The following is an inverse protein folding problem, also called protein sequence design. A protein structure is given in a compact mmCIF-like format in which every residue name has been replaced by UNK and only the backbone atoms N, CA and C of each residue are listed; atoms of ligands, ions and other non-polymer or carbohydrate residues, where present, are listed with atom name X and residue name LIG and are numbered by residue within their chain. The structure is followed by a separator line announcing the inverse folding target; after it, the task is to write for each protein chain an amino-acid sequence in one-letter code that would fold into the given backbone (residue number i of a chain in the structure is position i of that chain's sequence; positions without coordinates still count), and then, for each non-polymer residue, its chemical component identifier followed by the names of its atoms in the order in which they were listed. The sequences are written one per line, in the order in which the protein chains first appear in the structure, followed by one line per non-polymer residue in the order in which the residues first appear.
data_IF_707898845367
#
_entry.id   IF_707898845367
#
_cell.length_a   1.000
_cell.length_b   1.000
_cell.length_c   1.000
_cell.angle_alpha   90.00
_cell.angle_beta   90.00
_cell.angle_gamma   90.00
#
_symmetry.space_group_name_H-M   'P 1'
#
loop_
_entity.id
_entity.type
_entity.pdbx_description
1 polymer ?
#
# COMPACT_ATOMS: atom_id res chain seq x y z
N UNK A 1 -25.94 20.14 -1.08
CA UNK A 1 -24.34 19.78 -1.18
C UNK A 1 -23.55 20.31 -2.35
N UNK A 2 -22.18 20.74 -1.76
CA UNK A 2 -21.36 21.03 -2.63
C UNK A 2 -21.44 19.47 -3.59
N UNK A 3 -21.10 19.88 -4.86
CA UNK A 3 -20.05 18.97 -5.68
C UNK A 3 -18.75 18.81 -5.20
N UNK A 4 -18.06 16.75 -4.66
CA UNK A 4 -16.65 17.17 -4.67
C UNK A 4 -15.71 17.58 -5.47
N UNK A 5 -14.98 18.20 -5.52
CA UNK A 5 -13.99 18.60 -6.43
C UNK A 5 -13.23 17.61 -6.66
N UNK A 6 -12.79 17.69 -8.14
CA UNK A 6 -12.57 16.34 -8.91
C UNK A 6 -11.13 16.45 -9.22
N UNK A 7 -10.35 14.72 -8.73
CA UNK A 7 -9.18 14.71 -8.84
C UNK A 7 -8.66 13.71 -9.43
N UNK A 8 -7.45 13.99 -9.85
CA UNK A 8 -6.68 12.83 -10.79
C UNK A 8 -5.48 12.32 -9.79
N UNK A 9 -6.01 11.08 -10.30
CA UNK A 9 -4.42 9.99 -9.51
C UNK A 9 -3.55 9.43 -10.71
N UNK A 10 -2.26 9.93 -10.77
CA UNK A 10 -1.44 9.72 -11.58
C UNK A 10 -0.82 8.11 -11.31
N UNK A 11 -0.82 7.13 -12.42
CA UNK A 11 -0.45 6.09 -11.74
C UNK A 11 0.58 5.51 -12.97
N UNK A 12 1.32 4.58 -12.71
CA UNK A 12 2.35 3.98 -13.71
C UNK A 12 2.16 2.24 -13.64
N UNK A 13 0.81 2.01 -12.80
CA UNK A 13 0.21 1.16 -12.26
C UNK A 13 0.87 0.28 -10.94
N UNK A 14 1.30 1.05 -10.51
CA UNK A 14 2.18 0.63 -9.13
C UNK A 14 0.88 0.46 -8.14
N UNK A 15 -0.08 -0.87 -7.77
CA UNK A 15 -0.88 -1.03 -6.84
C UNK A 15 -0.63 -0.41 -5.42
N UNK A 16 0.46 -0.55 -4.87
CA UNK A 16 0.62 0.17 -3.54
C UNK A 16 0.54 1.60 -3.30
N UNK A 17 0.72 2.27 -4.36
CA UNK A 17 1.16 4.06 -4.76
C UNK A 17 -0.35 4.09 -4.98
N UNK A 18 -1.36 3.76 -6.06
CA UNK A 18 -2.62 3.68 -5.72
C UNK A 18 -3.22 3.91 -4.93
N UNK A 19 -3.25 2.70 -3.64
CA UNK A 19 -3.61 2.56 -2.86
C UNK A 19 -3.69 3.77 -1.50
N UNK A 20 -2.28 4.27 -1.35
CA UNK A 20 -1.89 5.51 -0.99
C UNK A 20 -2.35 7.08 -1.38
N UNK A 21 -2.75 7.37 -2.77
CA UNK A 21 -3.17 7.98 -3.26
C UNK A 21 -4.77 7.96 -3.02
N UNK A 22 -5.59 6.60 -3.22
CA UNK A 22 -6.87 6.95 -2.78
C UNK A 22 -6.99 7.09 -1.33
N UNK A 23 -6.38 6.78 -0.49
CA UNK A 23 -6.66 6.63 0.56
C UNK A 23 -6.45 8.32 1.31
N UNK A 24 -5.65 9.55 0.70
CA UNK A 24 -5.62 10.74 0.99
C UNK A 24 -6.71 11.38 -0.14
N UNK A 25 -7.01 10.58 -0.84
CA UNK A 25 -8.38 10.89 -1.49
C UNK A 25 -9.67 10.84 -0.45
N UNK A 26 -9.80 10.29 -0.06
CA UNK A 26 -10.95 9.54 0.50
C UNK A 26 -10.69 11.02 1.51
N UNK A 27 -10.02 10.92 2.25
CA UNK A 27 -9.73 11.59 3.68
C UNK A 27 -10.09 13.03 2.97
N UNK A 28 -9.68 13.62 1.62
CA UNK A 28 -10.04 14.96 1.18
C UNK A 28 -11.19 15.26 0.60
N UNK A 29 -12.18 14.11 0.68
CA UNK A 29 -13.24 13.86 0.00
C UNK A 29 -13.51 14.32 -1.53
N UNK A 30 -12.47 13.78 -2.87
CA UNK A 30 -12.46 14.24 -3.78
C UNK A 30 -12.94 13.63 -4.44
N UNK A 31 -13.45 13.74 -5.41
CA UNK A 31 -14.09 12.42 -6.74
C UNK A 31 -12.82 12.70 -7.53
N UNK A 32 -12.82 11.10 -7.37
CA UNK A 32 -11.71 10.72 -8.15
C UNK A 32 -11.63 9.91 -9.56
N UNK A 33 -10.71 10.48 -10.21
CA UNK A 33 -10.50 9.28 -11.36
C UNK A 33 -8.71 8.96 -11.77
N UNK A 34 -8.64 7.73 -11.53
CA UNK A 34 -7.10 7.06 -12.07
C UNK A 34 -6.35 7.22 -12.93
N UNK A 35 -5.90 8.19 -13.49
CA UNK A 35 -5.29 8.10 -14.80
C UNK A 35 -3.73 7.06 -14.91
N UNK A 36 -3.76 6.08 -15.62
CA UNK A 36 -3.20 4.77 -15.86
C UNK A 36 -2.28 5.17 -16.73
N UNK A 37 -1.26 5.79 -16.47
CA UNK A 37 -0.45 6.55 -17.94
C UNK A 37 1.27 5.54 -17.90
N UNK A 38 2.04 5.73 -19.45
CA UNK A 38 3.41 5.08 -19.19
C UNK A 38 3.91 6.21 -19.13
N UNK A 39 5.01 6.25 -18.13
CA UNK A 39 6.01 7.26 -18.08
C UNK A 39 6.75 6.97 -19.41
N UNK A 40 7.76 8.11 -19.92
CA UNK A 40 7.79 8.39 -21.06
C UNK A 40 9.63 7.30 -20.66
N UNK A 41 10.09 6.47 -21.80
CA UNK A 41 11.33 6.10 -20.90
C UNK A 41 12.46 6.63 -20.50
N UNK A 42 12.32 7.70 -20.93
CA UNK A 42 13.97 8.53 -20.12
C UNK A 42 14.01 8.27 -18.78
N UNK A 43 12.75 8.93 -18.25
CA UNK A 43 11.83 9.11 -16.62
C UNK A 43 11.86 7.61 -16.09
N UNK A 44 12.14 6.47 -16.69
CA UNK A 44 12.45 5.23 -16.19
C UNK A 44 14.23 4.89 -15.70
N UNK A 45 14.58 5.69 -16.34
CA UNK A 45 16.68 5.77 -16.47
C UNK A 45 17.14 6.92 -15.37
N UNK A 46 16.27 7.87 -15.91
CA UNK A 46 16.52 9.14 -15.20
C UNK A 46 15.20 9.68 -14.84
N UNK A 47 15.09 9.42 -13.32
CA UNK A 47 13.64 9.99 -13.08
C UNK A 47 13.39 11.91 -12.72
N UNK A 48 15.26 12.16 -12.47
CA UNK A 48 15.14 13.13 -12.05
C UNK A 48 15.07 14.59 -13.66
N UNK A 49 15.11 13.92 -14.59
CA UNK A 49 14.34 14.54 -15.59
C UNK A 49 13.26 15.02 -15.61
N UNK A 50 12.53 14.61 -14.87
CA UNK A 50 10.57 14.50 -14.76
C UNK A 50 10.82 15.82 -14.06
N UNK A 51 11.67 16.28 -13.38
CA UNK A 51 11.60 17.28 -12.54
C UNK A 51 11.34 18.76 -13.39
N UNK A 52 11.78 18.52 -14.92
CA UNK A 52 11.39 20.03 -15.38
C UNK A 52 10.11 19.89 -15.53
N UNK A 53 9.29 18.96 -15.51
CA UNK A 53 7.66 19.17 -16.11
C UNK A 53 7.55 18.95 -17.55
N UNK A 54 8.66 18.96 -18.55
CA UNK A 54 8.68 18.79 -20.24
C UNK A 54 8.53 17.34 -20.35
N UNK A 55 8.70 16.38 -20.21
CA UNK A 55 8.23 15.41 -20.87
C UNK A 55 7.21 14.48 -19.89
N UNK A 56 5.88 14.81 -21.11
CA UNK A 56 4.66 14.11 -20.82
C UNK A 56 4.84 12.50 -20.61
N UNK A 57 3.07 12.28 -20.51
CA UNK A 57 3.27 10.74 -21.08
C UNK A 57 3.26 10.31 -21.79
N UNK A 58 3.56 9.00 -21.98
CA UNK A 58 4.11 8.23 -23.47
C UNK A 58 2.67 7.47 -23.92
N UNK A 59 2.62 7.29 -25.10
CA UNK A 59 1.60 6.87 -25.92
C UNK A 59 1.45 5.49 -25.15
N UNK A 60 -0.06 5.12 -25.18
CA UNK A 60 -0.50 3.75 -24.40
C UNK A 60 -0.69 3.61 -23.17
N UNK A 61 -1.31 4.70 -22.74
CA UNK A 61 -2.24 4.95 -21.28
C UNK A 61 -3.24 5.84 -21.49
N UNK A 62 -3.98 6.40 -20.45
CA UNK A 62 -5.25 7.31 -19.99
C UNK A 62 -4.21 8.67 -21.00
N UNK A 63 -4.98 9.38 -21.49
CA UNK A 63 -4.96 10.79 -21.85
C UNK A 63 -5.12 11.48 -20.33
N UNK A 64 -4.02 12.52 -20.36
CA UNK A 64 -3.48 13.74 -19.64
C UNK A 64 -3.91 14.98 -20.68
N UNK A 65 -5.57 14.87 -20.81
CA UNK A 65 -6.15 16.20 -21.73
C UNK A 65 -7.47 16.60 -20.58
N UNK A 66 -7.65 18.21 -21.27
CA UNK A 66 -8.73 19.16 -20.44
C UNK A 66 -9.78 18.08 -20.66
N UNK A 67 -10.80 18.52 -19.70
CA UNK A 67 -11.01 19.21 -18.36
C UNK A 67 -10.00 18.89 -17.29
N UNK A 68 -9.35 19.80 -16.74
CA UNK A 68 -8.45 19.36 -15.73
C UNK A 68 -9.08 18.94 -14.45
N UNK A 69 -8.48 18.46 -13.74
CA UNK A 69 -9.14 18.52 -12.18
C UNK A 69 -8.79 19.90 -11.43
N UNK A 70 -9.62 19.80 -10.43
CA UNK A 70 -9.13 20.81 -9.25
C UNK A 70 -7.79 20.49 -8.35
N UNK A 71 -7.04 18.98 -8.33
CA UNK A 71 -5.86 18.98 -8.13
C UNK A 71 -5.55 17.16 -8.65
N UNK A 72 -4.07 16.94 -8.77
CA UNK A 72 -3.77 15.96 -8.93
C UNK A 72 -3.11 15.51 -7.65
N UNK A 73 -2.97 13.99 -7.62
CA UNK A 73 -2.59 13.17 -6.50
C UNK A 73 -1.03 12.17 -7.35
N UNK A 74 -0.19 12.24 -6.79
CA UNK A 74 0.84 11.26 -7.60
C UNK A 74 1.58 10.47 -6.39
N UNK A 75 1.71 9.29 -6.63
CA UNK A 75 2.48 8.42 -5.33
C UNK A 75 3.80 7.92 -5.99
N UNK A 76 4.86 8.31 -4.69
CA UNK A 76 6.74 7.66 -5.50
C UNK A 76 7.30 8.54 -6.63
N UNK A 77 8.40 7.81 -6.84
CA UNK A 77 9.62 9.03 -7.31
C UNK A 77 8.76 8.85 -8.96
N UNK A 78 8.34 7.96 -9.21
CA UNK A 78 8.09 7.54 -10.65
C UNK A 78 7.00 8.42 -11.53
N UNK A 79 5.97 8.78 -10.07
CA UNK A 79 4.44 9.52 -10.97
C UNK A 79 4.88 10.75 -10.46
N UNK A 80 6.00 11.48 -10.11
CA UNK A 80 6.58 12.81 -9.67
C UNK A 80 6.50 13.67 -10.91
N UNK A 81 7.25 13.17 -12.39
CA UNK A 81 7.70 13.67 -13.80
C UNK A 81 6.64 14.24 -14.11
N UNK A 82 5.03 13.27 -14.22
CA UNK A 82 3.63 13.05 -15.27
C UNK A 82 2.62 14.38 -13.81
N UNK A 83 3.30 14.51 -12.64
CA UNK A 83 2.60 15.37 -11.87
C UNK A 83 3.36 17.07 -12.17
N UNK A 84 4.26 16.64 -11.95
CA UNK A 84 5.22 18.00 -12.83
C UNK A 84 4.55 18.49 -14.26
N UNK A 85 4.63 18.19 -15.03
CA UNK A 85 4.35 18.09 -16.28
C UNK A 85 3.11 18.73 -16.41
N UNK A 86 1.73 17.78 -15.45
CA UNK A 86 0.30 18.36 -15.40
C UNK A 86 0.43 19.86 -15.04
N UNK A 87 0.57 20.14 -14.01
CA UNK A 87 1.15 21.14 -13.09
C UNK A 87 1.47 22.60 -14.32
N UNK A 88 2.42 22.10 -14.78
CA UNK A 88 2.93 22.89 -16.06
C UNK A 88 2.22 23.55 -17.13
N UNK A 89 1.29 22.09 -17.43
CA UNK A 89 0.60 22.45 -18.70
C UNK A 89 -0.72 22.83 -18.76
N UNK A 90 -1.32 22.51 -17.45
CA UNK A 90 -2.80 22.98 -17.57
C UNK A 90 -3.16 23.53 -15.55
N UNK A 91 -1.91 24.17 -15.07
CA UNK A 91 -1.70 25.18 -14.05
C UNK A 91 -2.63 24.07 -12.52
N UNK A 92 -2.78 23.16 -12.49
CA UNK A 92 -3.37 21.91 -11.70
C UNK A 92 -1.81 21.72 -10.81
N UNK A 93 -2.85 22.14 -9.13
CA UNK A 93 -2.19 21.92 -8.30
C UNK A 93 -2.11 20.30 -7.85
N UNK A 94 -0.65 20.10 -7.13
CA UNK A 94 -0.20 19.04 -7.29
C UNK A 94 0.31 18.18 -5.48
N UNK A 95 -0.57 17.25 -5.25
CA UNK A 95 0.33 16.71 -4.26
C UNK A 95 0.90 15.35 -4.46
N UNK A 96 2.21 15.45 -3.97
CA UNK A 96 3.40 14.56 -4.10
C UNK A 96 3.25 13.50 -3.07
N UNK A 97 2.69 12.09 -2.54
CA UNK A 97 3.20 11.25 -1.98
C UNK A 97 4.39 10.98 -1.74
N UNK A 98 5.13 10.69 -0.77
CA UNK A 98 6.14 9.82 -0.77
C UNK A 98 7.48 10.96 -1.33
N UNK A 99 8.85 10.78 -0.76
CA UNK A 99 9.59 11.75 -1.34
C UNK A 99 10.26 11.41 -2.32
N UNK A 100 10.13 12.62 -3.44
CA UNK A 100 10.54 12.07 -4.74
C UNK A 100 11.86 12.17 -4.74
N UNK A 101 12.91 12.69 -3.72
CA UNK A 101 14.56 12.77 -4.11
C UNK A 101 15.01 14.01 -4.17
N UNK A 102 13.87 14.40 -5.06
CA UNK A 102 14.47 15.92 -5.63
C UNK A 102 13.36 16.96 -6.08
N UNK A 103 13.76 17.98 -5.82
CA UNK A 103 12.76 19.00 -6.63
C UNK A 103 11.26 19.26 -5.81
N UNK A 104 11.94 19.14 -4.57
CA UNK A 104 10.38 19.38 -3.07
C UNK A 104 9.77 20.74 -3.81
N UNK A 105 10.31 21.92 -3.73
CA UNK A 105 10.08 22.98 -4.12
C UNK A 105 8.98 23.11 -5.26
N UNK A 106 8.99 21.94 -6.55
CA UNK A 106 7.87 22.41 -7.45
C UNK A 106 6.18 21.51 -7.03
N UNK A 107 6.39 21.10 -5.69
CA UNK A 107 5.14 20.48 -5.91
C UNK A 107 4.71 22.00 -4.88
N UNK A 108 3.26 21.54 -4.84
CA UNK A 108 2.12 22.19 -4.33
C UNK A 108 1.95 21.57 -2.57
N UNK A 109 2.51 20.92 -2.58
CA UNK A 109 2.22 19.94 -1.04
C UNK A 109 3.54 18.26 -1.63
N UNK A 110 3.97 18.05 -0.42
CA UNK A 110 4.91 16.46 -0.29
C UNK A 110 3.99 16.23 1.15
N UNK A 111 2.93 14.85 0.76
CA UNK A 111 2.84 14.22 2.36
C UNK A 111 3.96 12.83 2.61
N UNK A 112 4.97 12.93 3.19
CA UNK A 112 5.85 11.83 3.46
C UNK A 112 6.18 11.63 4.63
N UNK A 113 6.18 10.42 4.89
CA UNK A 113 6.57 9.29 6.49
C UNK A 113 7.88 9.44 6.75
N UNK A 114 7.59 10.24 7.76
CA UNK A 114 8.32 10.65 9.11
C UNK A 114 9.81 10.03 9.16
N UNK A 115 9.66 8.51 8.55
CA UNK A 115 11.33 8.03 8.44
C UNK A 115 12.11 8.70 7.20
N UNK A 116 11.45 9.10 5.99
CA UNK A 116 11.75 10.03 4.88
C UNK A 116 12.86 11.22 5.86
N UNK A 117 13.71 11.60 5.13
CA UNK A 117 14.46 12.95 5.43
C UNK A 117 14.19 13.81 5.25
N UNK A 118 13.23 14.39 3.90
CA UNK A 118 12.60 15.22 3.67
C UNK A 118 11.57 16.04 4.29
N UNK A 119 12.13 17.66 4.65
CA UNK A 119 11.48 18.54 5.29
C UNK A 119 11.22 19.75 4.42
N UNK A 120 10.55 20.77 4.78
CA UNK A 120 10.28 22.29 4.15
C UNK A 120 8.66 22.67 4.51
N UNK A 121 8.54 24.05 3.77
CA UNK A 121 7.20 24.62 4.68
C UNK A 121 6.44 24.04 3.77
N UNK A 122 6.67 23.34 2.72
CA UNK A 122 5.17 22.47 1.53
C UNK A 122 5.62 21.09 1.92
N UNK A 123 5.99 20.27 3.06
CA UNK A 123 5.85 19.25 3.38
C UNK A 123 5.03 19.01 4.76
N UNK A 124 4.37 17.68 4.86
CA UNK A 124 3.83 17.41 5.40
C UNK A 124 3.89 15.95 5.93
N UNK A 125 4.37 15.93 7.15
CA UNK A 125 4.93 14.26 7.64
C UNK A 125 3.63 13.64 8.21
N UNK A 126 3.57 12.15 7.91
CA UNK A 126 2.76 10.84 8.71
C UNK A 126 3.78 9.99 9.62
N UNK A 127 3.25 9.49 10.43
CA UNK A 127 4.09 8.28 11.10
C UNK A 127 4.15 7.43 10.28
N UNK A 128 3.42 6.93 9.41
CA UNK A 128 4.12 5.74 7.93
C UNK A 128 3.48 6.23 6.87
N UNK A 129 3.70 5.34 6.23
CA UNK A 129 2.94 5.23 4.90
C UNK A 129 1.58 5.32 5.10
N UNK A 130 0.73 5.80 3.76
CA UNK A 130 -0.74 6.61 3.99
C UNK A 130 -1.58 5.09 3.87
N UNK A 131 -2.56 4.90 4.26
CA UNK A 131 -3.66 3.66 3.76
C UNK A 131 -4.78 4.27 4.29
N UNK A 132 -5.75 3.29 3.78
CA UNK A 132 -7.22 3.40 3.99
C UNK A 132 -8.06 2.63 5.24
N UNK A 133 -7.06 2.40 6.27
CA UNK A 133 -7.70 1.28 6.95
C UNK A 133 -8.50 2.22 8.04
N UNK A 134 -9.54 2.27 8.22
CA UNK A 134 -10.40 2.97 9.53
C UNK A 134 -11.13 1.98 10.42
N UNK A 135 -11.74 2.16 11.19
CA UNK A 135 -12.19 1.23 11.79
C UNK A 135 -13.27 0.61 11.44
N UNK A 136 -14.47 1.95 10.32
CA UNK A 136 -15.43 1.25 9.57
C UNK A 136 -15.03 -0.30 8.73
N UNK A 137 -13.81 0.02 7.82
CA UNK A 137 -13.32 -1.22 7.33
C UNK A 137 -13.32 -2.33 8.12
N UNK A 138 -12.39 -1.80 9.27
CA UNK A 138 -11.93 -3.35 9.98
C UNK A 138 -13.55 -3.84 10.75
N UNK A 139 -14.40 -3.23 11.20
CA UNK A 139 -15.46 -4.01 11.65
C UNK A 139 -16.60 -4.33 10.26
N UNK A 140 -16.38 -4.03 9.50
CA UNK A 140 -16.81 -4.88 8.01
C UNK A 140 -15.96 -6.08 8.11
N UNK A 141 -14.92 -5.99 7.48
CA UNK A 141 -13.82 -7.23 7.23
C UNK A 141 -14.27 -8.14 8.41
N UNK A 142 -14.47 -7.59 9.89
CA UNK A 142 -14.35 -8.81 10.86
C UNK A 142 -16.09 -9.57 10.82
N UNK A 143 -16.67 -9.07 10.20
CA UNK A 143 -18.17 -9.32 10.35
C UNK A 143 -18.11 -10.75 9.16
N UNK A 144 -17.48 -10.31 8.09
CA UNK A 144 -17.24 -11.05 6.78
C UNK A 144 -16.13 -12.48 7.34
N UNK A 145 -16.01 -12.22 8.27
CA UNK A 145 -15.01 -13.76 8.71
C UNK A 145 -15.39 -14.15 10.11
N UNK A 146 -16.66 -13.72 10.54
CA UNK A 146 -16.95 -13.86 12.01
C UNK A 146 -16.98 -15.59 12.59
N UNK A 147 -17.52 -16.04 11.36
CA UNK A 147 -17.19 -17.69 11.72
C UNK A 147 -16.40 -18.43 11.78
N UNK A 148 -15.38 -17.65 10.57
CA UNK A 148 -13.93 -18.44 10.64
C UNK A 148 -13.02 -18.43 12.01
N UNK A 149 -13.40 -16.50 12.42
CA UNK A 149 -12.21 -16.19 13.88
C UNK A 149 -12.93 -16.96 15.13
N UNK A 150 -14.63 -17.21 15.36
CA UNK A 150 -14.95 -17.21 16.32
C UNK A 150 -14.76 -18.85 16.85
N UNK A 151 -13.94 -19.90 15.66
CA UNK A 151 -13.55 -20.91 16.26
C UNK A 151 -12.12 -21.29 16.86
N UNK A 152 -11.46 -19.90 16.57
CA UNK A 152 -10.01 -19.59 17.41
C UNK A 152 -9.84 -19.21 19.14
N UNK A 153 -9.74 -19.91 19.38
CA UNK A 153 -9.61 -19.46 21.49
C UNK A 153 -8.67 -18.26 21.02
N UNK A 154 -9.91 -17.03 22.08
CA UNK A 154 -8.38 -16.35 22.40
C UNK A 154 -7.89 -16.45 23.56
N UNK A 155 -6.42 -15.64 23.66
CA UNK A 155 -6.26 -14.50 22.59
C UNK A 155 -5.56 -14.60 21.48
N UNK A 156 -5.91 -13.67 20.57
CA UNK A 156 -5.38 -14.57 18.92
C UNK A 156 -4.46 -13.30 18.36
N UNK A 157 -3.38 -14.10 17.49
CA UNK A 157 -2.14 -12.67 16.98
C UNK A 157 -2.60 -13.09 15.44
N UNK A 158 -2.45 -11.70 15.01
CA UNK A 158 -2.20 -11.59 13.41
C UNK A 158 -0.93 -12.05 13.09
N UNK A 159 -0.82 -12.71 11.62
CA UNK A 159 0.59 -12.89 11.83
C UNK A 159 0.28 -12.60 10.00
N UNK A 160 1.36 -11.93 9.93
CA UNK A 160 1.03 -11.56 8.08
C UNK A 160 2.93 -11.53 7.54
N UNK A 161 2.68 -12.89 7.14
CA UNK A 161 4.22 -13.58 6.73
C UNK A 161 4.15 -12.34 5.08
N UNK A 162 5.52 -12.02 4.80
CA UNK A 162 5.81 -11.07 3.75
C UNK A 162 6.89 -12.32 2.78
N UNK A 163 6.73 -11.33 1.71
CA UNK A 163 7.63 -12.42 0.75
C UNK A 163 9.20 -11.89 0.15
N UNK A 164 9.39 -12.39 -1.25
CA UNK A 164 11.07 -11.97 -1.60
C UNK A 164 10.28 -10.75 -2.19
N UNK A 165 11.32 -9.68 -2.13
CA UNK A 165 12.05 -8.96 -3.10
C UNK A 165 13.23 -8.53 -3.63
N UNK A 166 13.66 -7.47 -4.37
CA UNK A 166 14.63 -7.06 -4.92
C UNK A 166 16.09 -7.13 -4.24
N UNK A 167 15.99 -7.14 -2.38
CA UNK A 167 17.11 -6.82 -1.45
C UNK A 167 16.92 -7.82 -0.56
N UNK A 168 15.53 -8.76 -0.70
CA UNK A 168 15.51 -9.74 0.57
C UNK A 168 14.76 -11.16 -0.23
N UNK A 169 15.64 -12.35 -0.09
CA UNK A 169 14.91 -13.22 -0.48
C UNK A 169 14.62 -14.18 0.56
N UNK A 170 13.23 -14.86 0.32
CA UNK A 170 12.70 -15.46 1.56
C UNK A 170 12.56 -16.89 1.05
N UNK A 171 13.25 -18.11 1.55
CA UNK A 171 13.13 -19.27 1.58
C UNK A 171 12.44 -19.79 1.70
N UNK A 172 12.26 -21.72 1.72
CA UNK A 172 11.03 -22.36 2.48
C UNK A 172 11.94 -22.68 3.55
N UNK A 173 13.38 -22.78 3.83
CA UNK A 173 13.70 -22.96 5.00
C UNK A 173 13.35 -22.00 6.27
N UNK A 174 13.24 -20.21 5.90
CA UNK A 174 13.26 -19.22 6.46
C UNK A 174 11.61 -19.64 7.04
N UNK A 175 10.86 -19.74 5.71
CA UNK A 175 9.13 -20.35 6.57
C UNK A 175 9.14 -21.02 7.69
N UNK A 176 9.86 -22.16 7.65
CA UNK A 176 10.11 -23.60 8.39
C UNK A 176 10.56 -22.77 9.63
N UNK A 177 12.24 -22.17 9.31
CA UNK A 177 12.32 -21.97 10.95
C UNK A 177 11.08 -20.79 12.00
N UNK A 178 10.83 -19.85 10.71
CA UNK A 178 9.64 -19.13 11.59
C UNK A 178 8.62 -19.57 11.96
N UNK A 179 7.63 -20.35 11.36
CA UNK A 179 6.77 -21.51 11.78
C UNK A 179 7.13 -22.08 12.95
N UNK A 180 7.83 -22.43 13.20
CA UNK A 180 8.62 -23.70 14.77
C UNK A 180 8.59 -22.68 15.90
N UNK A 181 9.42 -21.03 15.22
CA UNK A 181 9.11 -20.26 16.78
C UNK A 181 7.67 -19.84 16.55
N UNK A 182 7.08 -19.31 15.85
CA UNK A 182 5.30 -19.48 15.87
C UNK A 182 4.45 -20.13 16.96
N UNK A 183 4.71 -21.74 16.66
CA UNK A 183 4.27 -22.92 16.81
C UNK A 183 5.05 -22.29 18.77
N UNK A 184 6.41 -22.72 18.65
CA UNK A 184 6.26 -22.62 20.19
C UNK A 184 6.05 -21.16 20.98
N UNK A 185 5.85 -20.15 20.14
CA UNK A 185 5.15 -18.72 21.14
C UNK A 185 3.75 -19.23 20.95
N UNK A 186 3.07 -19.89 20.13
CA UNK A 186 1.82 -20.06 20.43
C UNK A 186 1.28 -20.67 21.74
N UNK A 187 2.14 -21.67 21.77
CA UNK A 187 1.88 -22.93 22.61
C UNK A 187 2.12 -22.01 24.37
N UNK A 188 3.52 -21.53 24.27
CA UNK A 188 3.92 -21.04 25.43
C UNK A 188 2.79 -19.75 25.74
N UNK A 189 2.47 -19.34 25.05
CA UNK A 189 1.35 -17.91 25.08
C UNK A 189 -0.19 -18.40 25.51
N UNK A 190 -0.45 -19.59 24.78
CA UNK A 190 -1.78 -20.06 24.93
C UNK A 190 -2.72 -19.15 23.54
N UNK A 191 -2.07 -18.60 22.85
CA UNK A 191 -3.02 -18.42 22.04
C UNK A 191 -2.99 -18.68 20.12
N UNK A 192 -4.10 -18.26 19.60
CA UNK A 192 -4.42 -18.63 18.36
C UNK A 192 -3.75 -18.21 17.30
N UNK A 193 -3.71 -18.64 16.37
CA UNK A 193 -2.51 -17.71 15.05
C UNK A 193 -3.50 -17.66 13.62
N UNK A 194 -3.39 -16.31 13.36
CA UNK A 194 -4.50 -15.89 12.17
C UNK A 194 -3.20 -15.62 11.16
N UNK A 195 -2.71 -16.40 10.26
CA UNK A 195 -1.88 -16.47 9.68
C UNK A 195 -2.72 -16.08 8.20
N UNK A 196 -1.73 -14.83 7.85
CA UNK A 196 -1.74 -14.48 6.11
C UNK A 196 -0.32 -14.24 5.32
N UNK A 197 0.04 -15.10 4.24
CA UNK A 197 1.26 -15.27 3.51
C UNK A 197 0.82 -14.50 2.19
N UNK A 198 2.06 -13.75 1.73
CA UNK A 198 2.37 -12.65 0.64
C UNK A 198 2.22 -13.90 -0.43
N UNK A 199 1.44 -13.18 -1.61
CA UNK A 199 1.71 -14.07 -3.21
C UNK A 199 2.82 -14.42 -3.17
N UNK A 200 3.99 -13.56 -2.50
CA UNK A 200 5.50 -13.38 -3.04
C UNK A 200 6.18 -14.33 -2.38
N UNK A 201 5.80 -15.28 -1.34
CA UNK A 201 6.32 -16.27 -0.44
C UNK A 201 6.71 -17.27 -1.21
N UNK A 202 7.31 -18.30 -0.71
CA UNK A 202 7.89 -19.94 -1.68
C UNK A 202 6.52 -20.72 -2.04
N UNK A 203 6.36 -21.49 -2.76
CA UNK A 203 5.66 -22.01 -3.21
C UNK A 203 5.32 -23.16 -2.13
N UNK A 204 6.03 -23.68 -1.45
CA UNK A 204 5.64 -24.40 -0.34
C UNK A 204 5.52 -23.97 0.88
N UNK A 205 5.57 -22.40 1.25
CA UNK A 205 5.07 -21.94 2.50
C UNK A 205 4.00 -22.29 3.49
N UNK A 206 3.06 -22.69 2.47
CA UNK A 206 1.79 -23.09 2.92
C UNK A 206 1.55 -24.21 4.18
N UNK A 207 2.50 -25.49 3.34
CA UNK A 207 2.86 -26.76 3.78
C UNK A 207 3.66 -26.73 5.18
N UNK A 208 4.49 -26.01 4.77
CA UNK A 208 5.40 -25.72 5.85
C UNK A 208 4.94 -25.39 7.33
N UNK A 209 3.99 -24.24 6.89
CA UNK A 209 3.48 -23.59 7.72
C UNK A 209 2.06 -24.18 8.44
N UNK A 210 1.69 -25.08 7.18
CA UNK A 210 0.42 -26.02 8.44
C UNK A 210 0.85 -27.26 8.69
N UNK A 211 2.08 -28.15 8.69
CA UNK A 211 3.04 -29.28 9.13
C UNK A 211 3.55 -28.07 10.46
N UNK A 212 4.17 -27.19 10.67
CA UNK A 212 4.71 -27.01 11.68
C UNK A 212 3.47 -26.32 12.86
N UNK A 213 2.71 -25.79 12.22
CA UNK A 213 1.34 -25.50 13.38
C UNK A 213 0.25 -26.35 13.66
N UNK A 214 0.57 -27.50 13.18
CA UNK A 214 -0.13 -28.71 13.40
C UNK A 214 -1.03 -29.06 14.79
N UNK A 215 0.14 -28.53 16.25
CA UNK A 215 -0.20 -28.91 17.35
C UNK A 215 -1.13 -27.33 17.89
N UNK A 216 -1.44 -26.66 17.72
CA UNK A 216 -1.58 -25.17 18.02
C UNK A 216 -2.73 -24.50 17.18
N UNK A 217 -3.66 -23.67 18.04
CA UNK A 217 -4.87 -23.22 17.53
C UNK A 217 -4.61 -22.20 16.33
N UNK A 218 -5.04 -22.72 15.01
CA UNK A 218 -4.08 -21.83 14.15
C UNK A 218 -5.80 -21.16 12.59
N UNK A 219 -5.37 -20.78 11.72
CA UNK A 219 -6.03 -20.42 10.47
C UNK A 219 -5.01 -19.72 9.86
N UNK A 220 -4.92 -20.92 8.30
CA UNK A 220 -3.96 -19.81 7.24
C UNK A 220 -5.08 -19.72 6.08
N UNK A 221 -4.73 -18.25 6.08
CA UNK A 221 -5.37 -17.77 4.49
C UNK A 221 -4.12 -17.68 3.45
N UNK A 222 -4.15 -18.95 2.53
CA UNK A 222 -3.37 -19.50 1.23
C UNK A 222 -3.43 -18.78 0.30
N UNK A 223 -4.34 -17.37 0.22
CA UNK A 223 -4.01 -16.55 -1.20
C UNK A 223 -4.97 -17.23 -1.69
N UNK A 224 -6.26 -18.26 -1.51
CA UNK A 224 -7.27 -18.31 -2.78
C UNK A 224 -8.51 -17.62 -1.79
N UNK A 225 -9.91 -17.59 -2.41
CA UNK A 225 -10.83 -16.55 -2.28
C UNK A 225 -10.56 -15.17 -1.49
N UNK A 226 -11.81 -14.58 -1.13
CA UNK A 226 -11.40 -13.08 -0.01
C UNK A 226 -10.17 -13.15 0.93
N UNK A 227 -9.70 -12.26 1.35
CA UNK A 227 -8.43 -11.85 1.76
C UNK A 227 -8.84 -11.47 3.19
N UNK A 228 -8.67 -12.42 4.17
CA UNK A 228 -8.73 -11.98 5.52
C UNK A 228 -8.17 -10.71 6.30
N UNK A 229 -7.66 -10.58 6.12
CA UNK A 229 -6.06 -9.55 6.29
C UNK A 229 -6.75 -8.38 7.37
N UNK A 230 -7.55 -7.67 6.87
CA UNK A 230 -8.25 -6.65 7.79
C UNK A 230 -8.98 -7.28 9.14
N UNK A 231 -9.83 -8.58 8.79
CA UNK A 231 -10.46 -9.58 9.69
C UNK A 231 -9.47 -9.72 10.55
N UNK A 232 -8.39 -10.48 10.53
CA UNK A 232 -7.66 -10.70 11.48
C UNK A 232 -6.70 -9.58 12.32
N UNK A 233 -6.74 -8.36 11.48
CA UNK A 233 -6.35 -7.45 12.08
C UNK A 233 -6.94 -6.75 13.29
N UNK A 234 -8.36 -6.61 12.90
CA UNK A 234 -9.47 -6.37 13.79
C UNK A 234 -9.81 -6.93 15.06
N UNK A 235 -9.38 -8.49 14.99
CA UNK A 235 -9.62 -9.79 15.70
C UNK A 235 -8.34 -9.81 16.51
N UNK A 236 -7.02 -9.24 16.29
CA UNK A 236 -6.50 -9.98 16.84
C UNK A 236 -6.24 -9.18 18.58
N UNK A 237 -5.28 -9.52 19.31
CA UNK A 237 -5.08 -9.02 20.26
C UNK A 237 -3.39 -8.39 20.26
N UNK A 238 -2.94 -9.13 19.56
CA UNK A 238 -1.60 -8.38 18.85
C UNK A 238 -1.27 -8.91 17.74
N UNK A 239 0.14 -8.68 16.48
CA UNK A 239 0.37 -8.19 15.39
C UNK A 239 1.85 -8.49 15.45
#
# INVERSE_FOLDING_TARGET
MSARPAAWILSDGTHGMEVQARALAAALNLAITVKRYRPHPLLRAWPALGLSGWFGPHAGGDDLVPPWPAVALACGRRNAGAALWLKKRGGVPVIQIQDPKSGNRYFDLLVVPAHDRTRGANVITTTGSLNGIDDDLLTEAAAGFAGEIARLPGPRVAVAIGGSNRRYQVTENDIAGFANTLADFAATHEVSLMVTISRRSPPRAIEALRECLSDVPHTIWDGTGANPYFAYLAAATAI
#
